data_IF_170867117811
#
_entry.id   IF_170867117811
#
_cell.length_a   1.000
_cell.length_b   1.000
_cell.length_c   1.000
_cell.angle_alpha   90.00
_cell.angle_beta   90.00
_cell.angle_gamma   90.00
#
_symmetry.space_group_name_H-M   'P 1'
#
loop_
_entity.id
_entity.type
_entity.pdbx_description
1 polymer ?
#
# COMPACT_ATOMS: atom_id res chain seq x y z
N UNK A 1 22.50 2.40 2.75
CA UNK A 1 22.18 3.03 4.58
C UNK A 1 20.93 3.09 3.45
N UNK A 2 19.75 1.60 3.35
CA UNK A 2 18.61 1.49 2.75
C UNK A 2 17.80 0.68 3.36
N UNK A 3 18.22 -0.30 4.37
CA UNK A 3 16.98 -0.96 5.04
C UNK A 3 15.63 -0.90 5.28
N UNK A 4 15.96 0.88 6.08
CA UNK A 4 15.11 1.07 6.89
C UNK A 4 13.58 1.64 6.10
N UNK A 5 13.54 2.05 4.15
CA UNK A 5 12.98 1.97 3.28
C UNK A 5 11.93 0.68 3.11
N UNK A 6 12.65 -0.08 2.96
CA UNK A 6 12.19 -1.31 2.25
C UNK A 6 11.09 -2.12 3.47
N UNK A 7 11.21 -2.34 4.13
CA UNK A 7 10.24 -2.66 5.52
C UNK A 7 9.20 -2.13 5.98
N UNK A 8 9.45 -0.40 5.79
CA UNK A 8 7.84 0.69 5.19
C UNK A 8 7.49 0.34 4.29
N UNK A 9 7.82 0.04 3.09
CA UNK A 9 7.13 -0.13 1.77
C UNK A 9 6.29 -1.33 1.82
N UNK A 10 6.62 -2.73 2.32
CA UNK A 10 6.26 -3.91 2.64
C UNK A 10 5.27 -3.90 3.45
N UNK A 11 5.51 -3.33 4.39
CA UNK A 11 3.86 -3.26 5.48
C UNK A 11 2.98 -2.49 4.88
N UNK A 12 3.25 -1.78 4.15
CA UNK A 12 2.22 -0.65 3.38
C UNK A 12 1.32 -1.92 2.47
N UNK A 13 2.47 -2.39 1.40
CA UNK A 13 1.86 -3.56 0.25
C UNK A 13 1.49 -4.29 1.20
N UNK A 14 1.66 -5.38 2.44
CA UNK A 14 0.81 -6.15 3.38
C UNK A 14 -0.43 -5.94 3.58
N UNK A 15 0.11 -4.33 4.35
CA UNK A 15 -1.55 -4.17 4.56
C UNK A 15 -2.72 -4.02 3.48
N UNK A 16 -2.15 -3.51 2.36
CA UNK A 16 -3.28 -3.32 1.23
C UNK A 16 -3.61 -3.99 0.73
N UNK A 17 -2.61 -5.21 0.46
CA UNK A 17 -3.52 -6.46 0.07
C UNK A 17 -4.14 -6.88 1.03
N UNK A 18 -4.02 -7.44 2.25
CA UNK A 18 -4.88 -7.76 3.33
C UNK A 18 -6.22 -6.48 2.98
N UNK A 19 -6.62 -5.34 3.41
CA UNK A 19 -7.66 -5.07 2.97
C UNK A 19 -8.40 -4.76 1.74
N UNK A 20 -7.44 -5.09 0.38
CA UNK A 20 -8.00 -5.09 -0.56
C UNK A 20 -8.88 -6.46 -0.90
N UNK A 21 -8.92 -7.31 -0.35
CA UNK A 21 -9.93 -8.51 -0.36
C UNK A 21 -11.04 -8.32 0.72
N UNK A 22 -11.01 -7.05 1.29
CA UNK A 22 -12.22 -6.47 1.92
C UNK A 22 -13.13 -5.22 1.59
N UNK A 23 -12.62 -4.98 0.64
CA UNK A 23 -13.08 -3.63 -0.54
C UNK A 23 -12.56 -2.58 0.11
N UNK A 24 -11.02 -2.79 0.72
CA UNK A 24 -9.84 -1.14 0.91
C UNK A 24 -10.36 -1.06 2.84
N UNK A 25 -9.77 -0.45 3.04
CA UNK A 25 -9.35 -0.16 4.63
C UNK A 25 -9.60 1.21 4.83
N UNK A 26 -11.12 1.33 5.92
CA UNK A 26 -11.60 2.27 6.04
C UNK A 26 -10.29 3.44 6.66
N UNK A 27 -10.37 4.88 6.79
CA UNK A 27 -9.84 5.94 6.90
C UNK A 27 -9.32 5.85 9.00
N UNK A 28 -10.12 5.57 9.30
CA UNK A 28 -9.92 5.27 11.04
C UNK A 28 -8.96 3.80 10.81
N UNK A 29 -8.85 3.02 10.26
CA UNK A 29 -7.92 1.64 10.75
C UNK A 29 -6.80 1.98 9.94
N UNK A 30 -6.83 3.00 8.88
CA UNK A 30 -5.21 3.28 8.46
C UNK A 30 -4.68 4.24 9.62
N UNK A 31 -5.66 4.83 10.23
CA UNK A 31 -5.25 6.48 11.13
C UNK A 31 -4.60 5.72 12.05
N UNK A 32 -5.34 4.44 12.96
CA UNK A 32 -5.27 3.40 13.69
C UNK A 32 -3.70 2.83 13.88
N UNK A 33 -3.36 2.55 12.48
CA UNK A 33 -2.15 1.57 12.27
C UNK A 33 -1.10 2.23 11.85
N UNK A 34 -1.05 3.50 11.08
CA UNK A 34 -0.21 4.20 10.48
C UNK A 34 0.55 5.38 11.07
N UNK A 35 -1.03 6.14 12.01
CA UNK A 35 -0.73 7.52 12.17
C UNK A 35 -1.07 8.45 11.65
N UNK A 36 -1.75 8.22 10.20
CA UNK A 36 -1.92 9.20 9.02
C UNK A 36 -3.18 9.27 8.28
N UNK A 37 -3.34 9.68 7.59
CA UNK A 37 -4.66 10.06 6.99
C UNK A 37 -5.00 8.76 5.63
N UNK A 38 -6.04 8.69 5.19
CA UNK A 38 -6.00 7.55 4.31
C UNK A 38 -6.05 8.10 2.81
N UNK A 39 -5.67 9.39 2.84
CA UNK A 39 -5.09 10.22 1.32
C UNK A 39 -3.38 10.09 1.60
N UNK A 40 -3.12 10.28 2.96
CA UNK A 40 -1.38 9.90 2.20
C UNK A 40 -0.86 8.30 2.86
N UNK A 41 -1.85 7.82 3.11
CA UNK A 41 -1.42 6.32 2.95
C UNK A 41 -1.98 6.19 1.31
N UNK A 42 -2.38 6.29 0.90
CA UNK A 42 -2.93 5.99 -0.29
C UNK A 42 -1.98 6.68 -1.64
N UNK A 43 -1.02 8.23 -1.14
CA UNK A 43 0.12 8.61 -1.65
C UNK A 43 1.18 8.11 -1.29
N UNK A 44 2.05 7.32 -0.37
CA UNK A 44 2.89 6.45 -0.31
C UNK A 44 2.48 5.01 -0.73
N UNK A 45 1.63 4.52 -0.99
CA UNK A 45 1.04 3.35 -0.93
C UNK A 45 1.50 3.40 -3.00
N UNK A 46 0.99 4.38 -3.75
CA UNK A 46 1.28 4.79 -4.77
C UNK A 46 3.02 4.80 -5.33
N UNK A 47 3.49 5.62 -4.05
CA UNK A 47 4.70 5.60 -4.24
C UNK A 47 5.27 4.22 -4.45
N UNK A 48 5.36 3.85 -3.55
CA UNK A 48 5.58 1.84 -3.27
C UNK A 48 5.44 1.45 -4.45
N UNK A 49 3.97 1.25 -5.23
CA UNK A 49 4.05 0.36 -6.18
C UNK A 49 4.80 1.11 -7.44
N UNK A 50 5.23 2.48 -7.33
CA UNK A 50 5.90 2.96 -8.60
C UNK A 50 7.56 2.57 -8.57
N UNK A 51 7.83 2.11 -7.02
CA UNK A 51 9.44 1.73 -7.03
C UNK A 51 9.75 0.19 -7.67
N UNK A 52 11.00 0.25 -8.71
CA UNK A 52 11.49 -0.91 -9.29
C UNK A 52 11.47 -2.21 -8.32
N UNK A 53 12.03 -1.90 -6.96
CA UNK A 53 12.66 -2.79 -6.26
C UNK A 53 11.85 -2.96 -4.99
N UNK A 54 10.46 -3.67 -5.23
CA UNK A 54 9.79 -3.81 -4.08
C UNK A 54 9.18 -5.81 -4.53
N UNK A 55 10.58 -5.72 -3.59
CA UNK A 55 10.53 -7.63 -3.53
C UNK A 55 9.54 -8.41 -3.24
N UNK A 56 8.82 -7.79 -2.41
CA UNK A 56 7.23 -8.12 -1.97
C UNK A 56 5.98 -8.70 -2.57
N UNK A 57 5.68 -7.97 -3.98
CA UNK A 57 5.07 -8.25 -4.83
C UNK A 57 5.08 -9.17 -5.95
N UNK A 58 4.15 -9.86 -6.37
CA UNK A 58 4.15 -10.55 -7.49
C UNK A 58 3.49 -9.72 -8.55
N UNK A 59 4.26 -9.59 -9.56
CA UNK A 59 3.28 -8.73 -11.11
C UNK A 59 1.73 -8.97 -10.64
N UNK A 60 1.11 -9.49 -10.36
CA UNK A 60 -0.11 -9.70 -10.50
C UNK A 60 -1.03 -9.18 -9.05
N UNK A 61 -0.27 -9.24 -7.95
CA UNK A 61 -0.59 -8.66 -6.73
C UNK A 61 -0.71 -7.39 -7.42
N UNK A 62 0.69 -6.56 -7.17
CA UNK A 62 0.76 -5.19 -7.54
C UNK A 62 -0.30 -4.74 -8.92
N UNK A 63 -0.60 -5.31 -9.89
CA UNK A 63 -1.71 -5.33 -11.14
C UNK A 63 -2.85 -5.28 -10.17
N UNK A 64 -3.44 -5.70 -9.37
CA UNK A 64 -4.09 -5.89 -8.69
C UNK A 64 -4.65 -4.51 -7.43
N UNK A 65 -3.78 -4.12 -7.36
CA UNK A 65 -3.59 -3.05 -6.17
C UNK A 65 -3.46 -1.88 -6.69
N UNK A 66 -2.97 -1.85 -8.06
CA UNK A 66 -2.82 -0.76 -9.18
C UNK A 66 -4.52 -0.29 -9.70
N UNK A 67 -4.96 -1.35 -9.49
CA UNK A 67 -6.01 -1.26 -9.94
C UNK A 67 -7.59 -0.51 -8.96
N UNK A 68 -7.37 -1.26 -7.75
CA UNK A 68 -8.22 -0.90 -6.98
C UNK A 68 -7.64 0.57 -6.43
N UNK A 69 -6.26 0.78 -6.06
CA UNK A 69 -6.65 1.98 -6.10
C UNK A 69 -6.74 3.45 -6.96
N UNK A 70 -6.53 2.50 -8.69
CA UNK A 70 -6.80 3.52 -9.57
C UNK A 70 -8.74 3.57 -10.04
N UNK A 71 -9.48 2.60 -9.01
CA UNK A 71 -10.68 2.60 -9.59
C UNK A 71 -11.84 3.45 -8.34
N UNK A 72 -11.01 3.87 -7.40
CA UNK A 72 -11.25 4.65 -6.36
C UNK A 72 -11.01 6.52 -6.87
N UNK A 73 -10.54 6.45 -8.18
CA UNK A 73 -10.27 8.09 -8.32
C UNK A 73 -11.56 8.68 -9.11
#
# INVERSE_FOLDING_TARGET
MDVVNIRATETFLNFALRWDRLGGADEETIKETFGISAHEFRRRLRLALTLPDSPTLSAEERRRLVRSVCRDG
#
